data_IF_368976524107
#
_entry.id   IF_368976524107
#
_cell.length_a   1.000
_cell.length_b   1.000
_cell.length_c   1.000
_cell.angle_alpha   90.00
_cell.angle_beta   90.00
_cell.angle_gamma   90.00
#
_symmetry.space_group_name_H-M   'P 1'
#
loop_
_entity.id
_entity.type
_entity.pdbx_description
1 polymer ?
#
# COMPACT_ATOMS: atom_id res chain seq x y z
N UNK A 1 35.67 -19.35 23.70
CA UNK A 1 35.34 -18.22 23.31
C UNK A 1 36.14 -18.01 22.25
N UNK A 2 35.30 -17.43 21.39
CA UNK A 2 35.39 -17.33 19.77
C UNK A 2 36.33 -16.24 19.72
N UNK A 3 37.21 -16.40 18.44
CA UNK A 3 38.44 -15.21 18.14
C UNK A 3 37.69 -13.75 17.70
N UNK A 4 38.16 -12.80 18.34
CA UNK A 4 37.58 -11.58 17.68
C UNK A 4 37.59 -11.05 16.85
N UNK A 5 39.15 -11.28 16.15
CA UNK A 5 38.92 -10.91 15.13
C UNK A 5 38.50 -12.10 13.91
N UNK A 6 38.23 -13.32 13.93
CA UNK A 6 37.64 -13.93 13.46
C UNK A 6 36.01 -13.11 13.27
N UNK A 7 34.96 -13.02 14.38
CA UNK A 7 33.93 -12.15 14.68
C UNK A 7 33.79 -11.26 14.11
N UNK A 8 35.04 -10.26 14.02
CA UNK A 8 34.96 -8.57 13.65
C UNK A 8 34.91 -8.67 11.90
N UNK A 9 35.86 -9.65 11.38
CA UNK A 9 35.54 -9.48 9.64
C UNK A 9 34.62 -10.65 9.31
N UNK A 10 34.01 -11.31 10.10
CA UNK A 10 32.51 -11.41 9.63
C UNK A 10 31.22 -10.75 9.80
N UNK A 11 31.44 -9.85 10.53
CA UNK A 11 30.55 -8.50 10.52
C UNK A 11 30.62 -7.89 9.32
N UNK A 12 31.84 -7.91 9.24
CA UNK A 12 32.54 -6.50 7.92
C UNK A 12 32.04 -7.32 6.47
N UNK A 13 32.08 -8.69 6.44
CA UNK A 13 31.34 -9.42 5.40
C UNK A 13 29.92 -9.74 4.93
N UNK A 14 29.45 -9.70 6.29
CA UNK A 14 28.10 -9.22 6.17
C UNK A 14 27.21 -8.24 6.33
N UNK A 15 28.03 -7.06 6.87
CA UNK A 15 27.95 -5.65 6.37
C UNK A 15 28.19 -5.36 4.80
N UNK A 16 29.16 -5.72 4.04
CA UNK A 16 28.89 -6.09 2.72
C UNK A 16 28.11 -7.03 1.87
N UNK A 17 26.84 -7.52 2.88
CA UNK A 17 26.02 -8.32 1.79
C UNK A 17 26.30 -9.89 1.53
N UNK A 18 27.59 -10.05 1.92
CA UNK A 18 27.94 -11.23 1.42
C UNK A 18 27.00 -12.59 2.45
N UNK A 19 27.07 -13.64 1.99
CA UNK A 19 26.63 -14.52 2.46
C UNK A 19 26.79 -15.85 3.11
N UNK A 20 26.35 -15.83 4.53
CA UNK A 20 26.60 -16.84 5.23
C UNK A 20 27.68 -17.87 4.84
N UNK A 21 26.70 -18.63 3.91
CA UNK A 21 27.61 -19.48 3.40
C UNK A 21 29.03 -20.01 2.87
N UNK A 22 29.26 -18.71 1.73
CA UNK A 22 30.38 -18.29 0.93
C UNK A 22 31.03 -17.73 1.99
N UNK A 23 31.22 -17.17 3.54
CA UNK A 23 31.91 -16.95 4.16
C UNK A 23 32.51 -18.00 4.69
N UNK A 24 31.87 -18.54 5.21
CA UNK A 24 31.99 -19.82 5.90
C UNK A 24 32.92 -20.78 5.51
N UNK A 25 32.76 -21.07 3.59
CA UNK A 25 33.90 -21.52 2.66
C UNK A 25 34.67 -20.81 2.37
N UNK A 26 34.91 -19.15 2.47
CA UNK A 26 36.16 -18.95 1.99
C UNK A 26 37.02 -18.80 3.38
N UNK A 27 36.69 -18.82 4.60
CA UNK A 27 37.27 -18.70 6.02
C UNK A 27 38.03 -20.55 6.08
N UNK A 28 36.94 -21.47 5.57
CA UNK A 28 37.35 -23.15 6.05
C UNK A 28 38.63 -22.79 4.83
N UNK A 29 38.54 -22.47 3.55
CA UNK A 29 39.66 -22.41 2.64
C UNK A 29 40.65 -22.08 2.94
N UNK A 30 40.66 -21.01 4.15
CA UNK A 30 42.33 -19.87 4.20
C UNK A 30 42.73 -20.47 5.60
N UNK A 31 42.11 -22.06 6.21
CA UNK A 31 42.41 -22.85 6.98
C UNK A 31 41.82 -22.64 8.28
N UNK A 32 40.77 -21.85 8.39
CA UNK A 32 40.03 -21.83 9.65
C UNK A 32 39.32 -23.39 10.11
N UNK A 33 39.42 -23.68 11.46
CA UNK A 33 38.62 -24.47 11.86
C UNK A 33 36.63 -24.11 11.36
N UNK A 34 36.21 -25.65 10.78
CA UNK A 34 35.13 -24.83 10.69
C UNK A 34 34.05 -25.16 11.79
N UNK A 35 34.43 -25.46 13.50
CA UNK A 35 34.00 -24.95 14.19
C UNK A 35 34.22 -24.11 15.26
N UNK A 36 35.97 -23.00 15.01
CA UNK A 36 35.98 -22.02 14.94
C UNK A 36 34.83 -20.57 14.39
N UNK A 37 34.68 -21.12 13.11
CA UNK A 37 34.08 -20.32 11.85
C UNK A 37 32.71 -20.37 12.29
N UNK A 38 32.01 -21.35 12.98
CA UNK A 38 30.49 -21.48 13.41
C UNK A 38 30.34 -20.85 14.93
N UNK A 39 31.26 -20.92 15.47
CA UNK A 39 30.99 -20.38 16.64
C UNK A 39 31.01 -18.61 16.49
N UNK A 40 32.08 -18.34 15.53
CA UNK A 40 32.60 -16.97 15.64
C UNK A 40 30.94 -16.48 14.43
N UNK A 41 30.20 -16.90 13.63
CA UNK A 41 29.13 -16.79 12.65
C UNK A 41 27.98 -16.49 13.81
N UNK A 42 27.92 -17.33 14.78
CA UNK A 42 26.92 -17.29 15.88
C UNK A 42 27.09 -16.30 16.39
N UNK A 43 28.36 -15.99 17.22
CA UNK A 43 28.75 -14.52 17.64
C UNK A 43 28.51 -13.17 17.10
N UNK A 44 28.96 -12.96 15.68
CA UNK A 44 28.49 -11.72 14.91
C UNK A 44 26.77 -11.69 14.50
N UNK A 45 26.19 -12.63 14.66
CA UNK A 45 24.28 -12.67 14.51
C UNK A 45 23.91 -12.45 15.14
N UNK A 46 24.38 -12.27 16.53
CA UNK A 46 23.81 -12.24 17.97
C UNK A 46 23.84 -10.94 17.99
N UNK A 47 25.40 -10.36 17.69
CA UNK A 47 25.75 -9.05 18.37
C UNK A 47 24.58 -8.14 17.34
N UNK A 48 24.72 -8.24 15.53
CA UNK A 48 24.19 -7.56 14.73
C UNK A 48 22.68 -7.39 15.28
N UNK A 49 22.06 -8.84 15.08
CA UNK A 49 20.44 -8.09 15.97
C UNK A 49 20.59 -7.55 17.21
N UNK A 50 21.58 -7.39 18.12
CA UNK A 50 21.13 -7.07 19.00
C UNK A 50 21.27 -5.47 19.14
N UNK A 51 22.12 -4.62 17.94
CA UNK A 51 22.45 -3.47 17.35
C UNK A 51 21.20 -3.18 16.93
N UNK A 52 20.42 -3.65 16.01
CA UNK A 52 19.39 -3.13 15.54
C UNK A 52 18.18 -2.79 16.23
N UNK A 53 18.02 -2.97 17.19
CA UNK A 53 16.54 -3.37 18.17
C UNK A 53 17.40 -1.85 19.25
N UNK A 54 18.41 -1.54 19.35
CA UNK A 54 18.60 -0.19 19.79
C UNK A 54 18.34 0.70 18.59
N UNK A 55 18.64 0.97 17.40
CA UNK A 55 18.96 2.13 17.00
C UNK A 55 17.50 2.27 16.78
N UNK A 56 16.33 1.42 15.96
CA UNK A 56 14.87 1.06 15.88
C UNK A 56 14.54 2.17 16.67
N UNK A 57 14.10 2.07 18.61
CA UNK A 57 13.71 2.54 19.28
C UNK A 57 13.78 3.95 19.75
N UNK A 58 15.17 4.83 19.55
CA UNK A 58 15.45 5.86 20.03
C UNK A 58 15.14 6.93 18.01
N UNK A 59 15.46 6.49 16.97
CA UNK A 59 14.46 6.96 15.83
C UNK A 59 12.59 7.01 16.25
N UNK A 60 12.34 5.91 16.44
CA UNK A 60 10.62 5.89 16.96
C UNK A 60 10.67 7.09 17.39
N UNK A 61 11.19 7.17 18.82
CA UNK A 61 10.60 7.92 20.05
C UNK A 61 10.76 9.17 19.23
N UNK A 62 11.84 10.11 18.73
CA UNK A 62 12.22 11.28 17.86
C UNK A 62 11.13 11.48 16.86
N UNK A 63 10.31 10.32 16.04
CA UNK A 63 9.66 10.80 15.12
C UNK A 63 8.14 10.97 15.95
N UNK A 64 7.83 9.70 16.95
CA UNK A 64 6.62 10.34 17.68
C UNK A 64 6.16 11.79 18.12
N UNK A 65 7.25 12.41 18.81
CA UNK A 65 7.48 13.29 19.05
C UNK A 65 7.21 14.51 18.21
N UNK A 66 7.86 14.79 17.36
CA UNK A 66 8.33 15.64 16.26
C UNK A 66 6.52 15.54 15.73
N UNK A 67 6.44 14.13 15.19
CA UNK A 67 4.40 14.12 14.73
C UNK A 67 3.64 14.65 15.40
N UNK A 68 3.43 14.49 16.87
CA UNK A 68 2.65 15.40 18.05
C UNK A 68 2.44 16.77 18.07
N UNK A 69 4.27 17.30 17.90
CA UNK A 69 4.27 18.63 17.82
C UNK A 69 3.49 19.71 16.16
N UNK A 70 4.40 18.49 15.20
CA UNK A 70 3.27 19.12 13.88
C UNK A 70 2.02 19.20 14.43
N UNK A 71 1.10 18.27 14.22
CA UNK A 71 -0.24 17.76 14.76
C UNK A 71 -0.93 19.20 15.20
N UNK A 72 -0.38 19.34 16.65
CA UNK A 72 -1.07 20.76 17.71
C UNK A 72 -0.68 21.89 17.20
N UNK A 73 0.29 22.02 16.10
CA UNK A 73 0.38 23.42 15.49
C UNK A 73 -0.33 23.46 14.39
N UNK A 74 -0.86 22.05 13.84
CA UNK A 74 -1.69 22.02 12.29
C UNK A 74 -3.26 22.56 13.05
N UNK A 75 -3.20 21.74 14.33
CA UNK A 75 -4.38 22.36 15.07
C UNK A 75 -4.93 23.72 15.04
N UNK A 76 -3.78 24.38 15.84
CA UNK A 76 -3.66 25.70 16.04
C UNK A 76 -4.16 26.59 14.90
N UNK A 77 -3.34 26.32 13.77
CA UNK A 77 -3.67 27.07 12.25
C UNK A 77 -4.80 26.67 12.06
N UNK A 78 -5.86 25.64 11.71
CA UNK A 78 -6.56 25.24 11.58
C UNK A 78 -7.56 26.17 12.62
N UNK A 79 -7.86 26.25 14.38
CA UNK A 79 -8.24 27.39 14.89
C UNK A 79 -8.69 28.52 14.49
N UNK A 80 -7.15 29.54 13.89
CA UNK A 80 -6.82 30.47 13.86
C UNK A 80 -7.66 30.52 12.05
N UNK A 81 -7.62 30.11 11.22
CA UNK A 81 -8.10 30.15 10.11
C UNK A 81 -9.71 29.93 9.98
N UNK A 82 -10.37 29.18 10.88
CA UNK A 82 -11.43 28.80 10.87
C UNK A 82 -12.49 29.89 12.14
N UNK A 83 -11.47 30.86 12.62
CA UNK A 83 -11.95 31.66 13.23
C UNK A 83 -12.33 33.11 12.07
N UNK A 84 -11.59 33.08 11.03
CA UNK A 84 -12.15 34.40 10.18
C UNK A 84 -12.53 33.83 9.09
N UNK A 85 -13.45 32.99 9.15
CA UNK A 85 -14.31 32.55 8.33
C UNK A 85 -15.32 32.91 9.00
N UNK A 86 -15.79 34.46 9.19
CA UNK A 86 -17.52 34.19 9.19
C UNK A 86 -18.62 34.11 8.11
N UNK A 87 -19.15 32.77 8.51
CA UNK A 87 -20.32 32.73 7.53
C UNK A 87 -20.70 33.43 6.84
N UNK A 88 -20.33 33.23 5.92
CA UNK A 88 -20.86 34.86 4.54
C UNK A 88 -22.43 34.17 4.67
N UNK A 89 -23.15 34.97 4.82
CA UNK A 89 -24.57 34.91 5.00
C UNK A 89 -24.87 34.14 4.00
N UNK A 90 -25.63 32.82 3.52
CA UNK A 90 -26.20 32.30 2.35
C UNK A 90 -26.87 32.85 1.66
N UNK A 91 -26.70 33.34 0.14
CA UNK A 91 -27.61 34.02 -0.87
C UNK A 91 -29.04 33.49 -0.39
N UNK A 92 -29.94 33.67 -0.50
CA UNK A 92 -31.64 33.20 -0.73
C UNK A 92 -31.44 32.39 -1.69
N UNK A 93 -32.16 30.59 -1.55
CA UNK A 93 -31.92 30.23 -2.92
C UNK A 93 -33.38 30.87 -3.66
N UNK A 94 -32.23 31.06 -5.06
CA UNK A 94 -33.31 32.00 -6.19
C UNK A 94 -33.72 30.59 -6.20
N UNK A 95 -35.10 29.72 -6.68
CA UNK A 95 -36.01 29.43 -7.17
C UNK A 95 -35.31 29.46 -8.78
N UNK A 96 -34.76 27.89 -8.52
CA UNK A 96 -33.88 27.12 -10.30
C UNK A 96 -35.57 26.89 -10.98
N UNK A 97 -35.48 27.94 -12.29
CA UNK A 97 -37.12 26.89 -13.20
C UNK A 97 -36.45 25.66 -13.40
N UNK A 98 -37.78 24.75 -13.73
CA UNK A 98 -37.65 22.98 -13.87
C UNK A 98 -36.80 22.92 -15.07
N UNK A 99 -35.64 22.30 -14.70
CA UNK A 99 -35.16 21.89 -16.13
C UNK A 99 -36.16 20.88 -17.23
N UNK A 100 -35.76 21.22 -18.66
CA UNK A 100 -36.54 20.63 -19.32
C UNK A 100 -36.12 19.22 -19.56
N UNK A 101 -37.12 18.46 -19.50
CA UNK A 101 -37.02 17.54 -19.38
C UNK A 101 -36.22 16.54 -20.63
N UNK A 102 -34.96 15.68 -20.23
CA UNK A 102 -34.22 14.87 -20.93
C UNK A 102 -34.89 13.92 -21.49
N UNK A 103 -34.63 14.18 -23.16
CA UNK A 103 -35.35 12.97 -23.54
C UNK A 103 -34.26 11.48 -23.58
N UNK A 104 -35.00 10.76 -22.74
CA UNK A 104 -33.87 9.77 -23.50
C UNK A 104 -33.11 9.18 -24.53
N UNK A 105 -31.77 9.21 -24.44
CA UNK A 105 -30.89 9.18 -25.79
C UNK A 105 -31.47 7.87 -26.25
N UNK A 106 -31.10 7.82 -27.82
CA UNK A 106 -31.85 6.55 -28.82
C UNK A 106 -30.85 5.04 -27.90
N UNK A 107 -32.05 3.98 -27.87
CA UNK A 107 -31.43 2.52 -27.45
C UNK A 107 -30.78 1.98 -28.76
N UNK A 108 -29.76 2.49 -29.35
CA UNK A 108 -28.62 1.97 -29.57
C UNK A 108 -28.02 1.22 -28.92
N UNK A 109 -27.97 0.16 -28.21
CA UNK A 109 -26.52 -0.94 -27.68
C UNK A 109 -26.15 -0.52 -26.57
N UNK A 110 -26.72 0.03 -26.03
CA UNK A 110 -26.04 0.78 -24.51
C UNK A 110 -25.16 -0.73 -23.99
N UNK A 111 -23.71 -0.43 -24.52
CA UNK A 111 -22.86 -1.33 -23.53
C UNK A 111 -22.88 -1.21 -22.49
N UNK A 112 -23.11 -3.40 -21.95
CA UNK A 112 -23.51 -2.80 -20.69
C UNK A 112 -23.02 -2.08 -19.45
N UNK A 113 -21.65 -2.02 -19.59
CA UNK A 113 -20.94 -0.52 -18.94
C UNK A 113 -21.44 0.93 -18.66
N UNK A 114 -21.89 1.44 -19.88
CA UNK A 114 -22.37 2.41 -19.51
C UNK A 114 -23.66 2.97 -18.43
N UNK A 115 -23.95 1.44 -18.24
CA UNK A 115 -25.08 1.64 -17.13
C UNK A 115 -23.94 1.72 -15.94
N UNK A 116 -23.10 0.92 -15.69
CA UNK A 116 -22.10 1.40 -14.54
C UNK A 116 -21.57 2.60 -14.39
N UNK A 117 -21.26 3.05 -15.28
CA UNK A 117 -20.70 4.46 -15.35
C UNK A 117 -21.51 5.62 -14.89
N UNK A 118 -22.99 5.78 -15.20
CA UNK A 118 -24.22 6.66 -14.43
C UNK A 118 -23.56 6.77 -12.96
N UNK A 119 -23.52 5.73 -12.13
CA UNK A 119 -23.66 5.47 -11.06
C UNK A 119 -22.32 6.62 -10.41
N UNK A 120 -22.75 7.09 -9.08
CA UNK A 120 -21.36 8.64 -8.41
C UNK A 120 -20.89 7.89 -7.50
N UNK A 121 -21.74 6.91 -6.49
CA UNK A 121 -21.05 6.06 -5.36
C UNK A 121 -20.03 5.57 -5.82
N UNK A 122 -18.58 5.53 -5.13
CA UNK A 122 -17.77 4.46 -5.41
C UNK A 122 -18.10 2.90 -5.09
N UNK A 123 -18.86 2.61 -3.98
CA UNK A 123 -19.05 1.39 -3.78
C UNK A 123 -20.34 0.47 -4.43
N UNK A 124 -21.51 1.43 -4.77
CA UNK A 124 -22.44 1.16 -5.97
C UNK A 124 -21.66 0.80 -7.56
N UNK A 125 -20.71 1.69 -7.62
CA UNK A 125 -20.36 1.27 -9.23
C UNK A 125 -19.51 -0.14 -9.06
N UNK A 126 -18.57 -0.35 -8.01
CA UNK A 126 -17.61 -1.67 -7.79
C UNK A 126 -18.66 -2.54 -7.87
N UNK A 127 -19.90 -2.54 -7.49
CA UNK A 127 -21.03 -3.28 -6.96
C UNK A 127 -21.70 -3.85 -8.40
N UNK A 128 -22.06 -2.79 -9.50
CA UNK A 128 -22.13 -2.44 -10.89
C UNK A 128 -21.32 -3.37 -11.46
N UNK A 129 -20.03 -3.51 -11.36
CA UNK A 129 -18.57 -3.99 -12.40
C UNK A 129 -18.91 -5.63 -12.03
N UNK A 130 -19.03 -5.67 -10.69
CA UNK A 130 -19.06 -7.15 -10.49
C UNK A 130 -20.08 -7.95 -10.98
N UNK A 131 -21.10 -7.57 -11.01
CA UNK A 131 -22.58 -7.94 -11.18
C UNK A 131 -22.70 -8.16 -12.95
N UNK A 132 -22.02 -7.20 -13.80
CA UNK A 132 -21.30 -7.33 -14.84
C UNK A 132 -20.42 -8.02 -15.83
N UNK A 133 -19.68 -8.59 -14.87
CA UNK A 133 -18.18 -9.55 -14.75
C UNK A 133 -18.97 -11.08 -14.77
N UNK A 134 -20.14 -11.11 -14.00
CA UNK A 134 -20.52 -12.47 -13.38
C UNK A 134 -21.40 -12.95 -14.63
N UNK A 135 -22.11 -12.03 -15.41
CA UNK A 135 -23.22 -11.78 -15.72
C UNK A 135 -23.07 -12.51 -17.19
N UNK A 136 -21.81 -11.42 -17.71
CA UNK A 136 -20.85 -11.65 -19.01
C UNK A 136 -19.71 -12.31 -19.38
N UNK A 137 -20.02 -14.04 -19.78
CA UNK A 137 -18.79 -14.43 -19.87
C UNK A 137 -18.02 -13.53 -21.00
N UNK A 138 -16.53 -13.16 -20.44
CA UNK A 138 -15.72 -12.52 -21.03
C UNK A 138 -15.97 -11.35 -21.56
N UNK A 139 -16.12 -10.87 -20.16
CA UNK A 139 -16.51 -8.89 -20.53
C UNK A 139 -14.92 -8.58 -20.86
N UNK A 140 -14.86 -7.71 -21.28
CA UNK A 140 -13.41 -7.45 -21.92
C UNK A 140 -13.06 -5.81 -21.03
N UNK A 141 -12.45 -5.48 -20.33
CA UNK A 141 -12.34 -4.35 -19.55
C UNK A 141 -11.37 -3.47 -20.41
N UNK A 142 -10.65 -3.66 -21.22
CA UNK A 142 -9.83 -3.10 -22.17
C UNK A 142 -10.40 -2.41 -23.13
N UNK A 143 -11.67 -2.56 -23.62
CA UNK A 143 -12.94 -1.75 -24.02
C UNK A 143 -13.17 -0.74 -23.44
N UNK A 144 -13.10 -0.51 -22.31
CA UNK A 144 -13.63 0.82 -21.38
C UNK A 144 -12.82 1.71 -22.14
N UNK A 145 -12.69 2.87 -22.47
CA UNK A 145 -11.66 4.07 -22.94
C UNK A 145 -11.73 4.91 -21.62
N UNK A 146 -12.14 5.35 -20.62
CA UNK A 146 -11.93 5.59 -19.25
C UNK A 146 -11.14 5.37 -18.59
N UNK A 147 -9.93 5.77 -18.03
CA UNK A 147 -8.55 4.70 -17.18
C UNK A 147 -9.43 4.33 -16.09
N UNK A 148 -10.48 5.05 -15.24
CA UNK A 148 -10.89 4.69 -14.21
C UNK A 148 -12.05 3.97 -14.30
N UNK A 149 -12.78 4.01 -15.09
CA UNK A 149 -13.93 3.03 -14.90
C UNK A 149 -13.07 1.72 -15.39
N UNK A 150 -12.02 1.41 -16.15
CA UNK A 150 -11.34 0.23 -16.17
C UNK A 150 -10.65 -0.13 -15.20
N UNK A 151 -10.62 0.72 -14.38
CA UNK A 151 -9.82 0.36 -13.22
C UNK A 151 -10.58 -0.35 -12.48
N UNK A 152 -11.95 0.12 -12.13
CA UNK A 152 -13.16 -0.37 -11.21
C UNK A 152 -13.46 -1.96 -11.73
N UNK A 153 -13.59 -1.84 -13.48
CA UNK A 153 -13.95 -3.18 -14.00
C UNK A 153 -13.16 -4.33 -13.74
N UNK A 154 -11.44 -3.81 -13.53
CA UNK A 154 -10.49 -5.28 -13.34
C UNK A 154 -10.64 -5.33 -12.32
N UNK A 155 -11.06 -4.72 -11.22
CA UNK A 155 -10.88 -5.05 -9.65
C UNK A 155 -12.26 -5.72 -9.51
N UNK A 156 -13.39 -5.28 -10.11
CA UNK A 156 -14.57 -6.27 -9.74
C UNK A 156 -14.08 -7.55 -10.62
N UNK A 157 -13.36 -7.66 -11.36
CA UNK A 157 -13.14 -9.06 -12.10
C UNK A 157 -12.19 -9.77 -11.09
N UNK A 158 -11.08 -8.96 -10.77
CA UNK A 158 -10.60 -10.31 -9.79
C UNK A 158 -10.96 -10.84 -8.54
N UNK A 159 -11.76 -9.92 -8.06
CA UNK A 159 -13.06 -10.21 -6.94
C UNK A 159 -13.51 -11.60 -7.00
N UNK A 160 -14.38 -11.76 -8.47
CA UNK A 160 -14.68 -12.56 -9.18
C UNK A 160 -14.12 -13.82 -9.01
N UNK A 161 -12.89 -13.65 -9.64
CA UNK A 161 -12.10 -14.69 -9.86
C UNK A 161 -11.59 -14.94 -8.45
N UNK A 162 -11.29 -14.44 -7.39
CA UNK A 162 -11.09 -14.71 -6.01
C UNK A 162 -12.03 -15.84 -5.38
N UNK A 163 -13.17 -15.19 -5.72
CA UNK A 163 -14.45 -15.72 -4.81
C UNK A 163 -14.51 -17.33 -5.36
N UNK A 164 -14.73 -17.08 -6.63
CA UNK A 164 -14.49 -18.82 -7.45
C UNK A 164 -13.61 -19.96 -7.17
N UNK A 165 -12.19 -19.07 -6.81
CA UNK A 165 -11.31 -20.51 -6.11
C UNK A 165 -11.75 -20.32 -4.73
N UNK A 166 -12.50 -19.47 -4.23
CA UNK A 166 -12.62 -20.01 -2.57
C UNK A 166 -13.56 -20.55 -2.26
N UNK A 167 -15.02 -20.59 -3.39
CA UNK A 167 -15.72 -21.76 -3.38
C UNK A 167 -15.30 -23.01 -3.62
N UNK A 168 -13.72 -23.22 -4.47
CA UNK A 168 -13.47 -24.77 -4.76
C UNK A 168 -12.39 -25.41 -3.58
N UNK A 169 -12.55 -24.36 -2.51
CA UNK A 169 -11.23 -25.15 -1.62
C UNK A 169 -12.01 -25.33 -0.61
#
# INVERSE_FOLDING_TARGET
>A
MANKQLVDYIKEQLNHRMDSNSIRTVLIRQGWSAEDVEAAMYEAHNEAHAHNKRHYHTHFVGIAIASVVVIILFVALFLVVFRQTEPASAPSPTAQPPLPAVMPPPEHQLSGWAVCQAETDGVAKDACYQDLNRNTEHYDCDAIPDNVERGFCYRAKEAVLLQEYADQA
#
